data_IF_976031369571
#
_entry.id   IF_976031369571
#
_cell.length_a   1.000
_cell.length_b   1.000
_cell.length_c   1.000
_cell.angle_alpha   90.00
_cell.angle_beta   90.00
_cell.angle_gamma   90.00
#
_symmetry.space_group_name_H-M   'P 1'
#
loop_
_entity.id
_entity.type
_entity.pdbx_description
1 polymer ?
#
# COMPACT_ATOMS: atom_id res chain seq x y z
N UNK A 1 -31.95 31.26 12.73
CA UNK A 1 -32.95 30.47 13.34
C UNK A 1 -32.39 28.76 13.20
N UNK A 2 -33.47 28.54 14.76
CA UNK A 2 -33.20 26.99 15.39
C UNK A 2 -32.72 26.07 14.47
N UNK A 3 -31.53 25.03 14.41
CA UNK A 3 -31.38 23.88 15.77
C UNK A 3 -32.54 22.92 15.42
N UNK A 4 -30.90 21.78 15.03
CA UNK A 4 -32.11 20.16 15.99
C UNK A 4 -30.75 19.33 15.54
N UNK A 5 -30.16 19.03 16.38
CA UNK A 5 -28.96 18.04 16.73
C UNK A 5 -29.90 16.98 17.29
N UNK A 6 -29.88 15.78 16.54
CA UNK A 6 -30.10 14.38 17.12
C UNK A 6 -29.49 13.85 17.87
N UNK A 7 -29.22 13.59 19.52
CA UNK A 7 -28.84 12.66 20.26
C UNK A 7 -30.01 11.49 20.55
N UNK A 8 -29.79 10.39 20.19
CA UNK A 8 -30.18 9.01 21.16
C UNK A 8 -29.02 8.53 21.31
N UNK A 9 -28.88 8.33 22.97
CA UNK A 9 -29.54 7.58 23.80
C UNK A 9 -29.20 6.06 24.13
N UNK A 10 -27.99 5.65 25.20
CA UNK A 10 -27.54 4.68 25.38
C UNK A 10 -28.69 4.19 26.39
N UNK A 11 -28.56 3.08 26.28
CA UNK A 11 -29.52 1.92 27.24
C UNK A 11 -28.56 1.14 27.87
N UNK A 12 -28.29 0.93 28.84
CA UNK A 12 -28.06 -0.42 29.90
C UNK A 12 -28.76 -2.00 30.34
N UNK A 13 -27.52 -2.59 30.32
CA UNK A 13 -27.95 -3.43 31.31
C UNK A 13 -27.76 -5.20 30.84
N UNK A 14 -27.43 -5.84 31.85
CA UNK A 14 -27.12 -7.28 31.73
C UNK A 14 -25.92 -8.30 32.25
N UNK A 15 -26.12 -8.19 33.42
CA UNK A 15 -24.55 -9.21 33.80
C UNK A 15 -24.91 -10.47 33.92
N UNK A 16 -24.55 -11.39 33.84
CA UNK A 16 -24.19 -13.05 34.35
C UNK A 16 -22.87 -13.81 34.27
N UNK A 17 -21.88 -14.23 35.58
CA UNK A 17 -20.87 -15.05 35.73
C UNK A 17 -21.22 -16.31 34.88
N UNK A 18 -20.36 -17.07 34.69
CA UNK A 18 -20.04 -18.24 35.08
C UNK A 18 -18.70 -18.87 34.39
N UNK A 19 -17.65 -19.16 35.68
CA UNK A 19 -16.63 -19.66 35.14
C UNK A 19 -16.53 -21.58 36.05
N UNK A 20 -15.35 -22.24 35.89
CA UNK A 20 -14.54 -22.71 34.80
C UNK A 20 -14.72 -24.13 34.62
N UNK A 21 -13.60 -24.65 34.22
CA UNK A 21 -13.41 -26.52 34.56
C UNK A 21 -11.98 -26.47 33.99
N UNK A 22 -11.09 -27.19 34.74
CA UNK A 22 -9.69 -27.31 34.55
C UNK A 22 -9.28 -28.48 33.28
N UNK A 23 -7.80 -27.93 32.74
CA UNK A 23 -7.85 -29.57 32.30
C UNK A 23 -6.23 -29.19 32.03
N UNK A 24 -5.40 -29.78 33.05
CA UNK A 24 -4.21 -29.98 32.91
C UNK A 24 -3.52 -31.42 31.90
N UNK A 25 -3.02 -31.54 31.31
CA UNK A 25 -1.99 -32.47 31.06
C UNK A 25 -0.19 -32.74 30.62
N UNK A 26 0.32 -32.38 31.27
CA UNK A 26 1.58 -33.74 30.81
C UNK A 26 2.58 -32.77 30.27
N UNK A 27 3.99 -32.82 30.33
CA UNK A 27 4.94 -32.78 29.79
C UNK A 27 5.62 -34.41 29.31
N UNK A 28 5.80 -34.49 28.12
CA UNK A 28 6.77 -35.79 27.72
C UNK A 28 7.76 -35.32 26.86
N UNK A 29 9.27 -35.47 27.14
CA UNK A 29 10.43 -35.22 26.16
C UNK A 29 10.64 -36.48 26.29
N UNK A 30 11.09 -37.01 25.01
CA UNK A 30 12.10 -37.86 24.66
C UNK A 30 12.56 -37.41 23.09
N UNK A 31 13.50 -37.43 22.73
CA UNK A 31 14.68 -37.21 21.61
C UNK A 31 16.09 -38.50 21.82
N UNK A 32 15.60 -38.68 20.51
CA UNK A 32 16.91 -39.67 20.05
C UNK A 32 17.25 -41.38 20.34
N UNK A 33 17.49 -42.17 19.71
CA UNK A 33 18.60 -41.90 18.46
C UNK A 33 17.94 -42.23 16.96
N UNK A 34 18.98 -42.05 15.62
CA UNK A 34 19.84 -42.35 15.51
C UNK A 34 20.65 -42.17 14.12
N UNK A 35 22.01 -41.53 14.10
CA UNK A 35 22.87 -41.79 12.86
C UNK A 35 22.86 -41.73 11.35
N UNK A 36 23.54 -40.94 11.02
CA UNK A 36 24.44 -41.02 9.27
C UNK A 36 25.04 -40.14 9.31
N UNK A 37 26.40 -40.30 9.13
CA UNK A 37 27.37 -39.96 8.28
C UNK A 37 27.26 -39.22 7.32
N UNK A 38 27.99 -38.86 6.16
CA UNK A 38 28.78 -38.05 6.53
C UNK A 38 29.93 -37.00 5.10
N UNK A 39 30.69 -36.10 5.32
CA UNK A 39 31.61 -35.49 4.71
C UNK A 39 31.23 -34.59 3.44
N UNK A 40 31.89 -33.83 3.23
CA UNK A 40 31.80 -32.79 1.92
C UNK A 40 32.13 -31.50 2.94
N UNK A 41 33.20 -31.14 2.75
CA UNK A 41 33.99 -29.49 2.86
C UNK A 41 33.86 -28.55 1.49
N UNK A 42 33.24 -27.59 1.59
CA UNK A 42 33.64 -25.85 1.31
C UNK A 42 32.93 -25.24 1.19
N UNK A 43 32.78 -24.48 2.50
CA UNK A 43 31.64 -23.47 2.50
C UNK A 43 32.98 -22.07 2.45
N UNK A 44 33.08 -21.68 1.24
CA UNK A 44 33.27 -20.73 0.76
C UNK A 44 32.33 -19.47 1.11
N UNK A 45 32.64 -18.94 2.50
CA UNK A 45 32.44 -18.06 2.79
C UNK A 45 32.38 -17.20 1.95
N UNK A 46 30.92 -16.64 1.13
CA UNK A 46 31.02 -15.64 0.46
C UNK A 46 30.98 -14.29 1.06
N UNK A 47 31.97 -13.31 0.94
CA UNK A 47 32.01 -12.05 2.06
C UNK A 47 30.77 -11.64 1.81
N UNK A 48 30.41 -11.08 3.32
CA UNK A 48 29.33 -10.00 3.53
C UNK A 48 30.04 -8.34 2.78
N UNK A 49 29.83 -8.91 1.29
CA UNK A 49 29.53 -7.01 0.62
C UNK A 49 27.61 -6.39 0.67
N UNK A 50 27.57 -6.19 2.02
CA UNK A 50 25.92 -5.67 2.02
C UNK A 50 25.86 -4.27 1.52
N UNK A 51 26.05 -4.69 -0.10
CA UNK A 51 24.94 -3.47 -1.05
C UNK A 51 23.79 -3.80 -1.15
N UNK A 52 23.19 -3.62 0.14
CA UNK A 52 21.81 -3.41 0.79
C UNK A 52 21.06 -3.09 -0.65
N UNK A 53 20.43 -3.96 -1.56
CA UNK A 53 20.28 -3.80 -2.80
C UNK A 53 18.44 -3.45 -2.22
N UNK A 54 18.01 -2.55 -2.49
CA UNK A 54 16.89 -1.99 -2.17
C UNK A 54 15.80 -2.31 -3.01
N UNK A 55 15.23 -3.68 -2.33
CA UNK A 55 14.82 -4.49 -3.01
C UNK A 55 13.78 -3.78 -3.87
N UNK A 56 14.16 -4.21 -5.28
CA UNK A 56 13.09 -3.51 -6.66
C UNK A 56 11.70 -4.48 -6.45
N UNK A 57 10.99 -3.93 -7.38
CA UNK A 57 9.39 -4.61 -7.92
C UNK A 57 8.86 -3.79 -9.58
N UNK A 58 8.60 -4.85 -10.35
CA UNK A 58 8.33 -4.80 -11.28
C UNK A 58 7.06 -3.93 -11.64
N UNK A 59 6.68 -3.10 -12.26
CA UNK A 59 5.63 -1.93 -12.68
C UNK A 59 4.32 -3.44 -12.81
N UNK A 60 4.66 -4.13 -13.21
CA UNK A 60 3.27 -5.31 -13.63
C UNK A 60 2.88 -5.91 -12.00
N UNK A 61 3.89 -6.08 -10.60
CA UNK A 61 3.29 -6.22 -9.99
C UNK A 61 3.03 -5.06 -8.70
N UNK A 62 3.84 -3.95 -9.23
CA UNK A 62 2.79 -2.85 -8.52
C UNK A 62 1.79 -2.60 -8.82
N UNK A 63 0.98 -2.97 -10.16
CA UNK A 63 -0.28 -2.60 -10.57
C UNK A 63 -1.36 -3.66 -10.44
N UNK A 64 -0.63 -4.86 -10.46
CA UNK A 64 -1.07 -6.12 -9.50
C UNK A 64 -1.72 -6.10 -8.44
N UNK A 65 -0.61 -5.43 -7.85
CA UNK A 65 -0.90 -5.56 -6.11
C UNK A 65 -1.97 -4.06 -5.57
N UNK A 66 -2.01 -3.41 -6.72
CA UNK A 66 -2.71 -1.92 -6.61
C UNK A 66 -4.06 -2.65 -7.20
N UNK A 67 -4.13 -3.09 -7.82
CA UNK A 67 -5.72 -3.40 -8.75
C UNK A 67 -6.58 -4.73 -7.43
N UNK A 68 -5.69 -5.29 -6.60
CA UNK A 68 -6.47 -6.56 -5.33
C UNK A 68 -7.20 -5.08 -4.85
N UNK A 69 -7.06 -4.51 -4.46
CA UNK A 69 -7.83 -3.02 -3.55
C UNK A 69 -9.21 -3.11 -4.25
N UNK A 70 -9.13 -3.50 -5.77
CA UNK A 70 -10.34 -3.26 -6.20
C UNK A 70 -11.44 -4.06 -5.57
N UNK A 71 -11.51 -4.99 -4.96
CA UNK A 71 -12.51 -6.47 -4.71
C UNK A 71 -12.10 -6.59 -3.59
N UNK A 72 -11.16 -5.91 -2.88
CA UNK A 72 -11.13 -6.77 -1.38
C UNK A 72 -11.97 -6.82 -0.11
N UNK A 73 -12.79 -5.56 -0.40
CA UNK A 73 -14.03 -5.80 0.55
C UNK A 73 -14.86 -6.25 0.11
N UNK A 74 -15.16 -7.64 0.49
CA UNK A 74 -16.02 -9.10 0.03
C UNK A 74 -16.30 -8.36 -1.58
N UNK A 75 -15.42 -8.19 -2.41
CA UNK A 75 -15.71 -8.19 -4.24
C UNK A 75 -16.01 -6.57 -4.22
N UNK A 76 -16.07 -5.76 -3.64
CA UNK A 76 -16.06 -4.14 -3.24
C UNK A 76 -14.96 -3.70 -3.17
N UNK A 77 -14.29 -2.49 -4.14
CA UNK A 77 -13.55 -1.44 -3.29
C UNK A 77 -13.08 -1.40 -2.25
N UNK A 78 -11.74 -1.61 -1.38
CA UNK A 78 -11.50 -0.49 0.00
C UNK A 78 -11.88 0.43 -0.33
N UNK A 79 -12.50 0.76 1.00
CA UNK A 79 -13.27 1.98 1.23
C UNK A 79 -11.97 3.24 1.58
N UNK A 80 -12.22 4.42 1.26
CA UNK A 80 -11.03 5.54 1.47
C UNK A 80 -11.73 5.92 2.95
N UNK A 81 -10.92 6.14 3.57
CA UNK A 81 -10.18 6.90 5.38
C UNK A 81 -8.92 7.64 5.30
N UNK A 82 -9.14 8.79 5.81
CA UNK A 82 -8.15 9.56 6.01
C UNK A 82 -7.42 9.38 7.68
N UNK A 83 -8.27 8.01 8.16
CA UNK A 83 -8.23 7.74 9.58
C UNK A 83 -7.82 6.36 9.95
N UNK A 84 -8.30 5.43 8.98
CA UNK A 84 -8.64 4.65 9.04
C UNK A 84 -7.10 3.48 8.12
N UNK A 85 -6.92 2.42 8.54
CA UNK A 85 -5.78 1.54 8.44
C UNK A 85 -7.04 0.20 7.79
N UNK A 86 -6.30 -0.20 6.33
CA UNK A 86 -7.09 -1.68 6.14
C UNK A 86 -6.64 -3.34 6.75
N UNK A 87 -7.05 -4.24 6.79
CA UNK A 87 -6.50 -5.32 6.95
C UNK A 87 -5.24 -5.78 7.13
N UNK A 88 -5.09 -5.29 6.01
CA UNK A 88 -3.34 -5.58 5.44
C UNK A 88 -2.44 -4.58 6.53
N UNK A 89 -2.61 -3.36 6.85
CA UNK A 89 -2.09 -2.62 7.88
C UNK A 89 -1.93 -1.71 7.43
N UNK A 90 -1.89 -0.79 6.27
CA UNK A 90 -1.66 -0.25 5.12
C UNK A 90 -2.92 0.94 5.27
N UNK A 91 -2.78 2.24 5.27
CA UNK A 91 -3.59 3.50 5.43
C UNK A 91 -4.66 3.23 4.29
N UNK A 92 -6.01 3.53 4.05
CA UNK A 92 -6.95 3.91 3.43
C UNK A 92 -7.10 5.18 2.91
N UNK A 93 -5.74 6.10 2.39
CA UNK A 93 -5.77 7.21 1.98
C UNK A 93 -4.88 7.02 0.15
N UNK A 94 -5.16 7.79 -0.32
CA UNK A 94 -4.83 8.10 -1.41
C UNK A 94 -2.75 7.45 -1.03
N UNK A 95 -2.11 7.68 -0.25
CA UNK A 95 -0.82 7.90 -0.41
C UNK A 95 -0.41 6.23 0.28
N UNK A 96 -1.06 5.85 1.46
CA UNK A 96 -1.26 4.28 2.09
C UNK A 96 -1.67 3.33 0.87
N UNK A 97 -2.18 3.82 0.03
CA UNK A 97 -2.64 2.61 -1.11
C UNK A 97 -2.01 2.54 -1.78
N UNK A 98 -1.08 3.97 -2.36
CA UNK A 98 0.69 2.99 -3.45
C UNK A 98 1.53 3.07 -2.79
N UNK A 99 2.21 2.91 -1.23
CA UNK A 99 2.81 2.24 -0.10
C UNK A 99 2.63 0.92 -0.12
N UNK A 100 0.66 0.76 -0.27
CA UNK A 100 0.00 -0.95 0.06
C UNK A 100 0.85 -1.47 -2.08
N UNK A 101 0.83 -1.13 -2.94
CA UNK A 101 0.93 -1.65 -4.57
C UNK A 101 2.73 -1.44 -4.36
N UNK A 102 3.77 -0.43 -3.55
CA UNK A 102 4.76 -1.00 -3.26
C UNK A 102 5.69 -1.45 -2.46
N UNK A 103 4.48 -2.18 -1.66
CA UNK A 103 4.87 -2.70 -0.47
C UNK A 103 6.34 -2.04 0.29
N UNK A 104 5.73 -0.90 0.52
CA UNK A 104 6.81 0.09 1.57
C UNK A 104 5.82 -0.62 2.78
N UNK A 105 6.98 -0.22 4.45
CA UNK A 105 6.83 -0.58 5.17
C UNK A 105 5.24 0.37 5.76
N UNK A 106 5.17 -0.22 6.76
CA UNK A 106 3.78 -0.22 7.61
C UNK A 106 3.33 1.19 8.57
N UNK A 107 2.96 1.85 7.97
CA UNK A 107 1.65 2.67 7.91
C UNK A 107 1.66 2.65 6.34
N UNK A 108 2.94 2.74 5.90
CA UNK A 108 2.41 3.55 4.33
C UNK A 108 3.59 5.04 4.86
N UNK A 109 4.02 5.43 3.36
CA UNK A 109 4.44 6.79 3.32
C UNK A 109 3.39 7.89 2.94
N UNK A 110 3.35 8.83 3.48
CA UNK A 110 2.77 10.03 3.30
C UNK A 110 2.62 10.39 2.02
N UNK A 111 1.97 11.37 1.11
CA UNK A 111 2.15 11.91 -0.22
C UNK A 111 3.97 12.61 -0.37
N UNK A 112 4.18 13.42 0.97
CA UNK A 112 5.16 14.21 0.51
C UNK A 112 6.44 13.05 0.74
N UNK A 113 6.33 12.10 1.78
CA UNK A 113 7.18 10.61 1.94
C UNK A 113 7.32 10.08 0.16
N UNK A 114 6.37 10.06 -1.00
CA UNK A 114 6.23 9.30 -2.01
C UNK A 114 6.73 10.16 -2.79
N UNK A 115 7.24 11.66 -2.97
CA UNK A 115 7.84 12.69 -3.36
C UNK A 115 9.36 12.64 -3.40
N UNK A 116 9.38 12.54 -1.80
CA UNK A 116 10.54 12.72 -1.46
C UNK A 116 12.13 12.24 -2.35
N UNK A 117 12.81 12.71 -2.35
CA UNK A 117 14.22 12.72 -3.30
C UNK A 117 15.05 11.28 -2.87
N UNK A 118 14.93 11.01 -1.58
CA UNK A 118 15.62 9.57 -1.59
C UNK A 118 14.59 8.52 -2.08
N UNK A 119 13.12 8.10 -1.84
CA UNK A 119 12.34 7.43 -2.03
C UNK A 119 11.78 7.78 -3.75
N UNK A 120 11.89 8.51 -4.26
CA UNK A 120 11.31 8.51 -5.95
C UNK A 120 12.40 10.02 -6.52
N UNK A 121 12.38 9.62 -7.97
CA UNK A 121 13.15 10.67 -8.98
C UNK A 121 11.75 10.82 -9.75
N UNK A 122 11.90 12.59 -9.48
CA UNK A 122 10.75 13.78 -10.14
C UNK A 122 11.43 13.90 -12.20
N UNK A 123 10.23 13.49 -12.37
CA UNK A 123 10.70 13.99 -14.08
C UNK A 123 9.87 14.69 -14.87
N UNK A 124 10.15 15.50 -15.82
CA UNK A 124 9.08 16.81 -16.52
C UNK A 124 8.24 15.91 -17.74
N UNK A 125 9.12 15.02 -18.10
CA UNK A 125 8.35 14.63 -19.66
C UNK A 125 7.23 13.42 -19.30
N UNK A 126 6.23 13.72 -19.71
CA UNK A 126 5.13 12.78 -19.94
C UNK A 126 5.25 11.96 -20.68
N UNK A 127 6.21 11.75 -21.76
CA UNK A 127 6.68 10.55 -22.40
C UNK A 127 7.35 9.55 -21.66
N UNK A 128 8.08 9.88 -20.51
CA UNK A 128 8.60 8.86 -19.79
C UNK A 128 8.17 7.95 -19.18
N UNK A 129 6.84 8.22 -18.59
CA UNK A 129 6.18 7.81 -17.88
C UNK A 129 5.94 6.13 -18.71
N UNK A 130 5.97 5.52 -17.37
CA UNK A 130 6.06 3.41 -17.46
C UNK A 130 4.92 3.15 -16.48
N UNK A 131 4.53 1.96 -16.66
CA UNK A 131 3.34 1.18 -16.03
C UNK A 131 4.09 1.09 -14.39
N UNK A 132 3.48 1.87 -13.34
CA UNK A 132 3.80 1.88 -12.19
C UNK A 132 4.21 3.51 -11.60
N UNK A 133 5.08 4.13 -12.38
CA UNK A 133 5.20 5.43 -12.09
C UNK A 133 3.89 6.12 -11.55
N UNK A 134 4.26 7.23 -10.79
CA UNK A 134 2.97 7.99 -9.80
C UNK A 134 3.37 9.32 -10.15
N UNK A 135 2.05 9.64 -10.33
CA UNK A 135 1.61 11.63 -10.78
C UNK A 135 1.29 11.45 -9.04
N UNK A 136 1.92 12.80 -9.09
CA UNK A 136 1.55 13.11 -7.44
C UNK A 136 1.27 14.58 -7.34
N UNK A 137 0.69 15.23 -6.20
CA UNK A 137 0.48 16.41 -6.35
C UNK A 137 0.72 16.60 -4.39
N UNK A 138 2.61 17.08 -4.53
CA UNK A 138 2.78 16.73 -3.08
C UNK A 138 2.11 18.07 -2.40
N UNK A 139 1.95 19.31 -3.07
CA UNK A 139 1.19 20.36 -2.17
C UNK A 139 0.26 20.84 -1.67
N UNK A 140 -0.07 21.34 -0.56
CA UNK A 140 -1.31 21.33 0.68
C UNK A 140 -1.37 20.85 1.97
N UNK A 141 -2.57 20.24 2.43
CA UNK A 141 -2.67 19.64 3.62
C UNK A 141 -2.31 18.38 3.17
N UNK A 142 -3.02 17.09 4.63
CA UNK A 142 -3.17 15.94 4.19
C UNK A 142 -4.62 15.36 3.34
N UNK A 143 -5.61 16.54 2.94
CA UNK A 143 -6.64 16.52 2.53
C UNK A 143 -6.89 16.58 0.95
N UNK A 144 -5.36 17.39 0.81
CA UNK A 144 -5.67 18.14 -0.60
C UNK A 144 -4.47 17.50 -1.69
N UNK A 145 -3.54 17.05 -0.94
CA UNK A 145 -2.26 16.26 -1.60
C UNK A 145 -2.78 14.86 -2.38
N UNK A 146 -2.62 14.58 -3.21
CA UNK A 146 -2.82 13.14 -4.08
C UNK A 146 -1.79 12.94 -4.87
N UNK A 147 -2.50 11.29 -5.30
CA UNK A 147 -1.21 10.30 -6.06
C UNK A 147 -2.32 9.03 -6.45
N UNK A 148 -1.39 8.68 -7.82
CA UNK A 148 -2.01 7.74 -8.38
C UNK A 148 -1.12 7.31 -9.64
N UNK A 149 -1.39 5.92 -9.71
CA UNK A 149 -0.63 5.05 -10.09
C UNK A 149 -0.79 5.12 -12.09
N UNK A 150 0.07 4.75 -12.49
CA UNK A 150 0.02 4.80 -13.88
C UNK A 150 0.29 3.55 -14.24
N UNK A 151 -0.59 3.01 -15.21
CA UNK A 151 -0.71 1.49 -16.04
C UNK A 151 -0.03 1.63 -17.18
N UNK A 152 -0.70 2.61 -18.08
CA UNK A 152 -0.93 2.65 -19.47
C UNK A 152 -1.25 3.77 -20.02
N UNK A 153 -1.19 4.44 -21.07
CA UNK A 153 -1.74 5.17 -21.82
C UNK A 153 -2.84 4.73 -22.15
N UNK A 154 -4.14 5.71 -23.18
CA UNK A 154 -5.14 5.14 -22.89
C UNK A 154 -5.75 5.27 -24.37
N UNK A 155 -4.83 6.39 -24.68
CA UNK A 155 -4.43 7.20 -26.37
C UNK A 155 -3.13 7.14 -26.65
N UNK A 156 -2.87 7.37 -27.81
CA UNK A 156 -1.75 7.96 -28.92
C UNK A 156 -1.35 8.95 -28.57
N UNK A 157 -2.09 9.68 -28.40
CA UNK A 157 -1.87 11.38 -28.12
C UNK A 157 -1.34 11.28 -27.12
N UNK A 158 -1.47 10.57 -25.98
CA UNK A 158 -1.08 10.71 -24.44
C UNK A 158 -1.84 11.73 -24.10
N UNK A 159 -2.81 12.32 -24.01
CA UNK A 159 -3.78 12.68 -23.09
C UNK A 159 -4.70 12.28 -22.12
N UNK A 160 -4.63 11.01 -22.54
CA UNK A 160 -5.71 10.03 -21.21
C UNK A 160 -4.30 9.08 -20.59
N UNK A 161 -4.73 8.36 -19.48
CA UNK A 161 -4.41 7.40 -19.12
C UNK A 161 -4.81 6.59 -18.00
N UNK A 162 -4.72 4.99 -18.03
CA UNK A 162 -5.33 3.89 -17.42
C UNK A 162 -4.54 4.68 -15.76
N UNK A 163 -5.15 4.53 -14.54
CA UNK A 163 -4.63 4.62 -13.57
C UNK A 163 -5.59 3.94 -12.69
N UNK A 164 -4.52 3.41 -11.25
CA UNK A 164 -5.50 3.08 -10.16
C UNK A 164 -5.18 4.36 -8.64
N UNK A 165 -6.00 4.57 -8.23
CA UNK A 165 -6.01 5.30 -7.27
C UNK A 165 -7.22 4.74 -5.90
N UNK A 166 -6.87 5.64 -4.62
CA UNK A 166 -8.05 5.49 -3.65
C UNK A 166 -8.10 6.92 -3.76
N UNK A 167 -9.62 7.18 -3.71
CA UNK A 167 -10.05 8.59 -3.36
C UNK A 167 -11.41 8.67 -2.55
N UNK A 168 -11.51 9.42 -1.76
CA UNK A 168 -12.93 9.88 -0.82
C UNK A 168 -14.08 8.69 -1.40
N UNK A 169 -15.46 9.65 -1.71
CA UNK A 169 -16.69 8.54 -1.52
C UNK A 169 -16.50 7.02 -2.06
N UNK A 170 -15.24 7.19 -3.11
CA UNK A 170 -15.50 6.01 -4.03
C UNK A 170 -14.69 4.70 -4.01
N UNK A 171 -13.46 5.41 -2.49
CA UNK A 171 -12.21 3.85 -2.25
C UNK A 171 -11.36 3.84 -3.57
N UNK A 172 -11.11 2.45 -3.33
CA UNK A 172 -10.59 2.22 -5.03
C UNK A 172 -10.83 2.28 -6.24
N UNK A 173 -9.98 2.96 -7.08
CA UNK A 173 -11.07 2.78 -8.46
C UNK A 173 -10.11 2.86 -9.39
N UNK A 174 -10.50 2.21 -10.67
CA UNK A 174 -9.68 2.11 -11.61
C UNK A 174 -9.75 2.82 -13.10
N UNK A 175 -9.59 3.77 -13.55
CA UNK A 175 -9.96 4.77 -14.41
C UNK A 175 -9.22 5.52 -15.34
N UNK A 176 -9.57 6.24 -16.43
CA UNK A 176 -9.04 6.98 -17.31
C UNK A 176 -8.77 8.16 -16.30
N UNK A 177 -7.55 8.87 -16.68
CA UNK A 177 -7.08 10.25 -15.74
C UNK A 177 -6.68 11.23 -17.13
N UNK A 178 -6.32 12.25 -16.50
CA UNK A 178 -5.39 13.57 -17.36
C UNK A 178 -4.43 14.02 -16.38
N UNK A 179 -4.28 13.43 -14.69
CA UNK A 179 -3.44 14.32 -14.00
C UNK A 179 -2.17 14.35 -14.43
N UNK A 180 -1.39 15.98 -14.25
CA UNK A 180 -0.36 16.11 -14.56
C UNK A 180 -0.13 16.17 -16.03
N UNK A 181 -0.84 16.06 -16.59
CA UNK A 181 -1.73 16.65 -18.43
C UNK A 181 -1.98 17.82 -18.50
N UNK A 182 -0.87 18.58 -19.03
CA UNK A 182 -1.49 20.44 -19.43
C UNK A 182 -1.15 20.95 -18.21
N UNK A 183 -1.90 22.23 -18.07
CA UNK A 183 -1.13 22.93 -16.86
C UNK A 183 -1.85 22.61 -14.79
N UNK A 184 -1.22 21.63 -14.46
CA UNK A 184 -1.81 20.99 -12.97
C UNK A 184 -1.05 21.12 -12.54
N UNK A 185 -1.29 20.67 -10.85
CA UNK A 185 0.01 21.31 -9.97
C UNK A 185 0.82 19.37 -9.71
N UNK A 186 0.03 18.62 -10.94
CA UNK A 186 0.81 17.35 -10.20
C UNK A 186 1.77 17.12 -11.50
N UNK A 187 3.22 16.39 -10.90
CA UNK A 187 4.10 15.99 -11.25
C UNK A 187 4.06 14.55 -11.14
N UNK A 188 5.42 14.07 -12.31
CA UNK A 188 5.94 12.80 -12.57
C UNK A 188 7.08 12.12 -11.99
N UNK A 189 6.99 11.19 -11.08
CA UNK A 189 7.34 10.66 -10.11
C UNK A 189 8.25 9.19 -10.33
N UNK A 190 8.94 8.90 -10.56
CA UNK A 190 9.58 7.37 -10.53
C UNK A 190 10.27 7.01 -9.73
N UNK A 191 9.15 6.06 -8.75
CA UNK A 191 10.04 5.31 -7.38
C UNK A 191 10.98 4.34 -7.48
N UNK A 192 12.42 4.97 -6.61
CA UNK A 192 13.11 4.00 -6.73
C UNK A 192 13.26 2.33 -6.87
N UNK A 193 12.25 2.15 -5.92
CA UNK A 193 11.90 0.61 -5.80
C UNK A 193 11.60 -0.22 -7.37
N UNK A 194 11.10 0.87 -8.49
CA UNK A 194 10.56 0.65 -9.58
C UNK A 194 11.63 -0.02 -10.81
N UNK A 195 12.02 -1.22 -10.69
CA UNK A 195 12.74 -2.07 -11.37
C UNK A 195 12.11 -1.66 -13.13
#
# INVERSE_FOLDING_TARGET
MNRISRKLALTVAGAALVAPLAGTSVAGASLAPTQGETSGSNVTAVSDDTVQTKATISGATVITRAKKWLTANNGKPVPYSQVSNWKDGYRQDCSGFVSMAYAYGKPGLNTVGLADSSVSTRFTSKNNLRKGDTIIDPNGTSTSRHVVLFEKWANSAKTQYWAVEQRGTYGTTYRKLSYGIGSDQYDFYRQKKLS
#
